data_IF_988047427070
#
_entry.id   IF_988047427070
#
_cell.length_a   1.000
_cell.length_b   1.000
_cell.length_c   1.000
_cell.angle_alpha   90.00
_cell.angle_beta   90.00
_cell.angle_gamma   90.00
#
_symmetry.space_group_name_H-M   'P 1'
#
loop_
_entity.id
_entity.type
_entity.pdbx_description
1 polymer ?
#
# COMPACT_ATOMS: atom_id res chain seq x y z
N UNK A 1 -6.09 49.36 5.77
CA UNK A 1 -5.74 48.33 5.22
C UNK A 1 -5.93 48.87 3.91
N UNK A 2 -5.52 48.62 2.43
CA UNK A 2 -6.13 48.98 1.48
C UNK A 2 -7.01 47.81 0.73
N UNK A 3 -7.91 48.49 -0.13
CA UNK A 3 -8.06 46.88 -0.96
C UNK A 3 -7.19 45.68 -1.38
N UNK A 4 -6.06 46.38 -2.01
CA UNK A 4 -5.12 45.46 -2.52
C UNK A 4 -4.24 44.82 -1.34
N UNK A 5 -3.74 45.66 -0.22
CA UNK A 5 -3.56 44.85 1.07
C UNK A 5 -4.40 43.69 1.14
N UNK A 6 -5.77 43.62 1.61
CA UNK A 6 -6.86 42.51 1.86
C UNK A 6 -6.75 41.64 0.51
N UNK A 7 -6.15 41.59 -0.70
CA UNK A 7 -6.41 40.85 -1.69
C UNK A 7 -4.92 40.04 -1.66
N UNK A 8 -3.90 40.94 -1.56
CA UNK A 8 -2.63 40.04 -1.45
C UNK A 8 -2.74 39.08 -0.22
N UNK A 9 -3.21 39.65 0.95
CA UNK A 9 -3.45 38.26 2.15
C UNK A 9 -4.31 37.22 1.86
N UNK A 10 -5.06 37.52 0.62
CA UNK A 10 -5.86 36.84 0.39
C UNK A 10 -5.75 35.63 -0.49
N UNK A 11 -4.60 35.72 -1.39
CA UNK A 11 -3.96 34.91 -2.16
C UNK A 11 -3.17 33.99 -1.59
N UNK A 12 -2.31 35.09 -0.40
CA UNK A 12 -1.02 33.85 0.56
C UNK A 12 -2.11 33.41 1.57
N UNK A 13 -3.11 33.23 1.93
CA UNK A 13 -3.97 32.49 2.69
C UNK A 13 -4.32 31.43 1.69
N UNK A 14 -4.16 29.99 1.50
CA UNK A 14 -4.95 28.94 1.63
C UNK A 14 -4.81 28.99 0.05
N UNK A 15 -3.62 28.18 -0.49
CA UNK A 15 -3.47 26.85 -1.33
C UNK A 15 -2.90 25.78 -0.37
N UNK A 16 -3.97 25.16 -0.34
CA UNK A 16 -3.90 23.96 0.71
C UNK A 16 -4.03 22.74 -0.45
N UNK A 17 -2.40 22.81 -0.68
CA UNK A 17 -2.42 21.84 -1.88
C UNK A 17 -3.09 20.17 -1.49
N UNK A 18 -3.65 19.78 -2.66
CA UNK A 18 -4.19 18.56 -2.53
C UNK A 18 -3.13 17.30 -2.05
N UNK A 19 -3.69 16.63 -1.11
CA UNK A 19 -2.74 15.51 -0.04
C UNK A 19 -2.04 15.10 -1.47
N UNK A 20 -0.67 14.63 -1.78
CA UNK A 20 -0.41 14.31 -2.24
C UNK A 20 -0.15 12.93 -2.09
N UNK A 21 -1.24 12.16 -3.06
CA UNK A 21 -1.39 10.81 -2.72
C UNK A 21 -0.46 9.50 -3.54
N UNK A 22 0.49 9.76 -3.35
CA UNK A 22 1.81 8.89 -3.99
C UNK A 22 1.95 7.87 -3.66
N UNK A 23 1.81 7.40 -2.34
CA UNK A 23 1.39 5.75 -2.32
C UNK A 23 0.27 5.30 -3.04
N UNK A 24 -0.93 6.11 -3.30
CA UNK A 24 -1.60 5.38 -4.18
C UNK A 24 -1.48 5.39 -5.49
N UNK A 25 -0.93 6.50 -6.11
CA UNK A 25 -0.27 6.62 -7.01
C UNK A 25 0.77 4.81 -7.34
N UNK A 26 2.17 4.68 -6.42
CA UNK A 26 2.93 3.69 -7.04
C UNK A 26 1.92 2.77 -6.56
N UNK A 27 0.88 2.36 -5.71
CA UNK A 27 0.27 1.14 -5.71
C UNK A 27 -0.62 1.01 -7.15
N UNK A 28 -1.17 1.98 -7.68
CA UNK A 28 -1.93 1.77 -8.97
C UNK A 28 -0.92 1.23 -10.19
N UNK A 29 0.44 2.30 -9.85
CA UNK A 29 1.45 1.68 -11.06
C UNK A 29 1.69 0.34 -11.08
N UNK A 30 1.78 -0.32 -9.56
CA UNK A 30 2.57 -1.40 -9.45
C UNK A 30 1.50 -2.49 -9.73
N UNK A 31 0.29 -2.30 -9.30
CA UNK A 31 -1.04 -3.11 -9.51
C UNK A 31 -1.39 -3.52 -11.57
N UNK A 32 -1.42 -2.11 -12.00
CA UNK A 32 -1.20 -1.94 -13.12
C UNK A 32 -0.14 -2.87 -13.97
N UNK A 33 1.42 -2.53 -13.57
CA UNK A 33 2.57 -3.24 -14.39
C UNK A 33 2.08 -4.47 -14.27
N UNK A 34 2.00 -5.20 -12.91
CA UNK A 34 1.63 -7.30 -12.76
C UNK A 34 0.50 -6.81 -13.26
N UNK A 35 -0.56 -6.71 -13.64
CA UNK A 35 -1.89 -6.68 -14.16
C UNK A 35 -1.31 -6.90 -16.22
N UNK A 36 -0.62 -6.49 -16.54
CA UNK A 36 -0.27 -6.58 -17.53
C UNK A 36 1.11 -7.47 -18.02
N UNK A 37 2.46 -7.53 -16.99
CA UNK A 37 2.98 -8.38 -17.04
C UNK A 37 2.87 -9.57 -16.97
N UNK A 38 2.11 -9.74 -15.77
CA UNK A 38 1.66 -11.46 -15.48
C UNK A 38 -0.12 -11.78 -15.73
N UNK A 39 -0.73 -11.53 -17.07
CA UNK A 39 -1.65 -11.65 -17.22
C UNK A 39 -2.73 -12.94 -16.75
N UNK A 40 -1.83 -13.80 -16.94
CA UNK A 40 -2.14 -15.27 -16.50
C UNK A 40 -2.26 -15.41 -14.73
N UNK A 41 -2.02 -14.42 -14.00
CA UNK A 41 -1.92 -14.21 -12.52
C UNK A 41 -2.47 -12.98 -11.86
N UNK A 42 -3.33 -12.21 -12.81
CA UNK A 42 -3.92 -10.90 -12.74
C UNK A 42 -4.77 -10.63 -11.04
N UNK A 43 -5.47 -12.28 -10.88
CA UNK A 43 -6.29 -12.32 -9.76
C UNK A 43 -5.67 -12.45 -8.42
N UNK A 44 -4.47 -12.80 -8.68
CA UNK A 44 -3.34 -13.71 -7.66
C UNK A 44 -3.12 -12.14 -6.86
N UNK A 45 -2.55 -11.18 -7.43
CA UNK A 45 -2.13 -9.50 -6.81
C UNK A 45 -3.38 -9.22 -6.45
N UNK A 46 -3.80 -8.94 -5.08
CA UNK A 46 -4.75 -8.29 -4.46
C UNK A 46 -4.67 -7.18 -3.80
N UNK A 47 -5.56 -6.31 -3.64
CA UNK A 47 -5.53 -4.96 -2.64
C UNK A 47 -6.26 -5.58 -1.03
N UNK A 48 -5.50 -5.37 0.20
CA UNK A 48 -6.27 -5.34 0.78
C UNK A 48 -6.87 -3.91 2.01
N UNK A 49 -7.85 -3.46 1.20
CA UNK A 49 -8.22 -2.05 1.59
C UNK A 49 -8.28 -1.47 3.51
N UNK A 50 -7.35 -2.06 3.99
CA UNK A 50 -7.13 -1.93 5.58
C UNK A 50 -7.24 -0.09 6.25
N UNK A 51 -6.95 0.64 5.49
CA UNK A 51 -6.78 2.11 5.38
C UNK A 51 -7.97 2.74 4.27
N UNK A 52 -8.90 2.19 4.06
CA UNK A 52 -10.27 2.86 3.45
C UNK A 52 -10.72 3.73 4.60
N UNK A 53 -11.62 4.96 4.03
CA UNK A 53 -12.39 5.76 4.97
C UNK A 53 -13.66 5.00 5.45
N UNK A 54 -14.25 4.73 6.41
CA UNK A 54 -15.40 3.81 6.96
C UNK A 54 -15.65 5.15 8.04
N UNK A 55 -17.33 4.56 8.53
CA UNK A 55 -18.02 5.03 9.32
C UNK A 55 -17.23 4.08 10.80
N UNK A 56 -17.59 4.72 11.91
CA UNK A 56 -17.25 4.34 13.24
C UNK A 56 -17.99 2.59 13.01
N UNK A 57 -19.21 2.85 12.85
CA UNK A 57 -19.98 1.94 12.92
C UNK A 57 -19.52 0.56 11.64
N UNK A 58 -19.47 1.10 10.31
CA UNK A 58 -18.60 -0.17 9.76
C UNK A 58 -17.44 -0.61 9.68
N UNK A 59 -16.75 0.67 11.00
CA UNK A 59 -15.12 -0.14 11.25
C UNK A 59 -15.02 -0.99 12.31
N UNK A 60 -16.33 -0.75 12.93
CA UNK A 60 -16.77 -2.06 14.50
C UNK A 60 -17.41 -3.08 13.49
N UNK A 61 -17.96 -3.14 12.65
CA UNK A 61 -18.46 -4.67 11.83
C UNK A 61 -17.01 -5.14 11.03
N UNK A 62 -16.29 -4.06 10.37
CA UNK A 62 -15.55 -4.87 9.37
C UNK A 62 -14.37 -5.49 10.43
N UNK A 63 -14.29 -5.17 11.44
CA UNK A 63 -13.09 -5.67 12.84
C UNK A 63 -13.76 -7.09 13.57
N UNK A 64 -15.52 -7.10 13.51
CA UNK A 64 -16.23 -8.52 13.67
C UNK A 64 -16.53 -9.19 12.90
N UNK A 65 -15.90 -8.60 11.21
CA UNK A 65 -15.72 -10.05 10.16
C UNK A 65 -14.19 -10.32 10.07
N UNK A 66 -13.56 -9.40 11.07
CA UNK A 66 -11.69 -10.36 10.79
C UNK A 66 -10.60 -9.00 10.44
N UNK A 67 -11.12 -8.02 9.94
CA UNK A 67 -10.18 -6.59 9.52
C UNK A 67 -9.30 -6.85 10.70
N UNK A 68 -8.11 -7.29 10.45
CA UNK A 68 -6.63 -7.03 11.26
C UNK A 68 -6.17 -5.70 11.01
N UNK A 69 -5.90 -4.74 11.69
CA UNK A 69 -4.68 -4.00 11.27
C UNK A 69 -3.50 -4.03 11.22
N UNK A 70 -2.50 -3.27 10.04
CA UNK A 70 -1.58 -3.55 9.83
C UNK A 70 -1.32 -4.57 8.91
N UNK A 71 -2.19 -5.50 7.97
CA UNK A 71 -1.96 -6.18 6.81
C UNK A 71 -1.02 -5.44 6.06
N UNK A 72 -0.31 -5.97 5.36
CA UNK A 72 0.22 -5.42 4.21
C UNK A 72 -1.15 -5.11 2.60
N UNK A 73 -0.53 -3.99 2.14
CA UNK A 73 -1.55 -3.33 1.00
C UNK A 73 -1.74 -4.22 -0.10
N UNK A 74 -1.00 -5.03 -0.24
CA UNK A 74 -0.91 -5.94 -1.54
C UNK A 74 -0.71 -7.47 -0.87
N UNK A 75 -1.58 -8.12 -1.40
CA UNK A 75 -1.05 -9.77 -0.99
C UNK A 75 -0.71 -10.58 -2.79
N UNK A 76 0.40 -10.97 -3.06
CA UNK A 76 0.15 -11.67 -4.14
C UNK A 76 0.48 -12.91 -3.16
N UNK A 77 -1.39 -13.89 -3.84
CA UNK A 77 -1.39 -15.24 -2.99
C UNK A 77 -0.77 -16.31 -4.44
N UNK A 78 0.43 -16.04 -3.92
CA UNK A 78 1.33 -17.28 -5.09
C UNK A 78 2.38 -17.58 -4.26
N UNK A 79 2.37 -19.51 -3.97
CA UNK A 79 3.68 -19.51 -3.51
C UNK A 79 4.77 -19.80 -4.51
N UNK A 80 6.22 -20.17 -4.10
CA UNK A 80 7.15 -20.37 -4.39
C UNK A 80 7.96 -21.44 -3.85
N UNK A 81 9.55 -21.59 -4.18
CA UNK A 81 9.47 -22.82 -3.46
C UNK A 81 10.19 -22.02 -2.04
N UNK A 82 10.08 -21.15 -1.57
CA UNK A 82 10.58 -20.72 -0.08
C UNK A 82 9.79 -19.90 0.56
N UNK A 83 8.37 -19.73 -0.62
CA UNK A 83 7.40 -19.16 0.25
C UNK A 83 6.41 -19.36 0.04
N UNK A 84 4.80 -19.33 0.75
CA UNK A 84 3.78 -19.34 1.07
C UNK A 84 2.80 -18.15 -0.04
N UNK A 85 3.21 -17.23 0.10
CA UNK A 85 2.77 -15.90 -0.71
C UNK A 85 3.76 -14.44 -0.44
N UNK A 86 3.49 -13.53 -1.05
CA UNK A 86 4.22 -12.30 -1.22
C UNK A 86 3.30 -11.16 -0.23
N UNK A 87 3.85 -10.64 0.65
CA UNK A 87 2.62 -9.72 1.11
C UNK A 87 3.30 -8.57 0.77
N UNK A 88 3.07 -7.40 0.09
CA UNK A 88 3.63 -6.03 -0.05
C UNK A 88 3.37 -5.01 0.46
N UNK A 89 4.34 -4.15 1.58
CA UNK A 89 3.69 -3.01 2.02
C UNK A 89 4.43 -1.92 1.26
N UNK A 90 3.45 -0.66 1.16
CA UNK A 90 3.49 0.08 0.11
C UNK A 90 3.45 1.47 1.27
N UNK A 91 4.91 2.07 0.61
CA UNK A 91 5.03 3.70 1.74
C UNK A 91 5.87 4.59 -0.04
N UNK A 92 5.57 5.56 1.28
CA UNK A 92 6.04 6.94 0.59
C UNK A 92 7.73 6.92 0.88
N UNK A 93 8.97 7.46 -0.46
CA UNK A 93 9.74 7.51 0.03
C UNK A 93 9.77 8.62 0.81
N UNK A 94 10.87 7.92 2.28
CA UNK A 94 10.54 8.97 3.70
C UNK A 94 9.88 8.03 4.60
N UNK A 95 8.89 7.76 4.70
CA UNK A 95 7.96 7.12 5.23
C UNK A 95 8.39 5.40 5.71
N UNK A 96 7.87 4.95 6.85
CA UNK A 96 8.01 4.03 7.55
C UNK A 96 7.13 2.79 7.88
N UNK A 97 7.01 1.70 8.21
CA UNK A 97 6.08 1.07 8.93
C UNK A 97 5.78 1.28 10.57
N UNK A 98 4.47 1.21 10.64
CA UNK A 98 4.29 1.38 11.81
C UNK A 98 4.56 0.07 12.74
N UNK A 99 4.14 0.36 14.08
CA UNK A 99 4.37 -0.61 15.05
C UNK A 99 3.73 -1.90 14.93
N UNK A 100 2.50 -2.04 14.45
CA UNK A 100 1.41 -2.84 14.26
C UNK A 100 1.78 -3.38 12.83
N UNK A 101 2.42 -2.98 12.00
CA UNK A 101 2.60 -3.10 10.70
C UNK A 101 3.82 -4.20 10.61
N UNK A 102 4.79 -3.92 11.61
CA UNK A 102 6.32 -4.69 11.92
C UNK A 102 5.58 -6.20 12.69
N UNK A 103 4.77 -5.67 13.75
CA UNK A 103 3.75 -7.03 14.35
C UNK A 103 3.24 -7.89 13.21
N UNK A 104 2.30 -7.30 12.77
CA UNK A 104 2.06 -8.48 11.47
C UNK A 104 2.87 -9.13 10.52
N UNK A 105 3.92 -7.90 10.19
CA UNK A 105 4.61 -8.62 9.48
C UNK A 105 5.48 -10.19 10.37
N UNK A 106 5.80 -9.59 11.29
CA UNK A 106 6.80 -11.02 12.12
C UNK A 106 5.71 -11.75 12.15
N UNK A 107 4.61 -11.99 12.07
CA UNK A 107 3.96 -12.92 12.43
C UNK A 107 3.50 -13.77 10.77
N UNK A 108 3.24 -13.22 9.35
CA UNK A 108 2.86 -13.41 8.99
C UNK A 108 4.46 -13.97 7.65
N UNK A 109 5.52 -13.38 8.18
CA UNK A 109 6.91 -14.63 8.19
C UNK A 109 7.28 -16.14 8.95
N UNK A 110 6.84 -15.51 9.98
CA UNK A 110 6.63 -17.02 11.12
C UNK A 110 5.93 -18.30 10.20
N UNK A 111 4.82 -18.03 9.68
CA UNK A 111 3.92 -18.75 8.97
C UNK A 111 4.69 -18.63 7.76
N UNK A 112 5.86 -18.53 7.32
CA UNK A 112 6.10 -18.90 5.87
C UNK A 112 5.74 -18.19 4.62
N UNK A 113 5.50 -17.14 4.90
CA UNK A 113 5.32 -15.74 4.01
C UNK A 113 6.36 -14.86 3.68
N UNK A 114 6.73 -14.20 2.54
CA UNK A 114 7.69 -13.33 2.66
C UNK A 114 6.61 -11.71 2.50
N UNK A 115 7.35 -11.14 3.11
CA UNK A 115 7.04 -9.27 3.46
C UNK A 115 8.08 -8.54 2.65
N UNK A 116 7.89 -7.29 2.24
CA UNK A 116 8.40 -6.34 1.67
C UNK A 116 7.94 -5.13 1.44
N UNK A 117 8.35 -4.26 1.82
CA UNK A 117 8.04 -2.71 1.96
C UNK A 117 8.82 -2.29 0.90
N UNK A 118 8.02 -1.86 -0.24
CA UNK A 118 7.94 -1.05 -1.84
C UNK A 118 7.84 0.32 -1.63
N UNK A 119 8.45 1.07 -1.76
CA UNK A 119 8.65 2.24 -2.19
C UNK A 119 8.88 3.21 -3.47
N UNK A 120 8.54 2.25 -4.40
CA UNK A 120 8.81 2.54 -5.81
C UNK A 120 8.51 1.71 -7.07
N UNK A 121 7.57 2.21 -8.12
CA UNK A 121 7.14 0.87 -9.04
C UNK A 121 8.66 0.22 -9.70
N UNK A 122 9.86 0.63 -9.52
CA UNK A 122 10.90 0.05 -9.73
C UNK A 122 11.33 -1.11 -8.91
N UNK A 123 11.31 -0.63 -7.33
CA UNK A 123 11.67 -1.58 -6.51
C UNK A 123 10.20 -3.04 -6.29
N UNK A 124 9.12 -2.52 -6.64
CA UNK A 124 7.91 -3.94 -6.98
C UNK A 124 8.79 -4.88 -8.17
N UNK A 125 8.66 -4.03 -9.17
CA UNK A 125 8.87 -4.94 -9.92
C UNK A 125 10.42 -5.54 -9.90
N UNK A 126 11.47 -5.51 -9.43
CA UNK A 126 12.19 -6.29 -9.20
C UNK A 126 12.09 -7.37 -7.90
N UNK A 127 11.13 -7.18 -6.98
CA UNK A 127 10.80 -7.87 -5.62
C UNK A 127 10.13 -9.00 -6.66
N UNK A 128 9.12 -8.83 -7.00
CA UNK A 128 7.90 -9.37 -8.01
C UNK A 128 8.49 -10.34 -9.45
N UNK A 129 9.28 -9.77 -9.71
CA UNK A 129 9.80 -10.51 -10.77
C UNK A 129 10.78 -11.72 -10.36
N UNK A 130 11.96 -11.22 -8.99
CA UNK A 130 12.63 -12.20 -8.83
C UNK A 130 12.08 -13.45 -7.98
N UNK A 131 10.55 -12.89 -7.65
CA UNK A 131 9.70 -13.75 -6.86
C UNK A 131 9.48 -14.91 -7.33
N UNK A 132 8.74 -14.56 -8.35
CA UNK A 132 8.26 -15.40 -9.38
C UNK A 132 8.98 -16.14 -10.30
N UNK A 133 10.49 -16.15 -10.00
CA UNK A 133 11.60 -16.93 -10.81
C UNK A 133 11.95 -17.84 -10.23
N UNK A 134 11.68 -18.20 -8.40
CA UNK A 134 11.96 -18.90 -7.70
C UNK A 134 10.99 -19.90 -7.64
N UNK A 135 9.97 -19.97 -8.76
CA UNK A 135 8.89 -21.47 -8.41
C UNK A 135 9.58 -22.49 -8.81
#
# INVERSE_FOLDING_TARGET
MTYEEMKSKACVASSRSKPKNEEHKIQCSCVRYFRLKYPHLRNMLFAVPNAARRSARNGAYMKDEGMLPGVADLILLKSNRFYGALCVEMKKPGEYQRPVQKEWQKECEANGNKYVVVKSLDDFIDIVDNYLKDI
#
